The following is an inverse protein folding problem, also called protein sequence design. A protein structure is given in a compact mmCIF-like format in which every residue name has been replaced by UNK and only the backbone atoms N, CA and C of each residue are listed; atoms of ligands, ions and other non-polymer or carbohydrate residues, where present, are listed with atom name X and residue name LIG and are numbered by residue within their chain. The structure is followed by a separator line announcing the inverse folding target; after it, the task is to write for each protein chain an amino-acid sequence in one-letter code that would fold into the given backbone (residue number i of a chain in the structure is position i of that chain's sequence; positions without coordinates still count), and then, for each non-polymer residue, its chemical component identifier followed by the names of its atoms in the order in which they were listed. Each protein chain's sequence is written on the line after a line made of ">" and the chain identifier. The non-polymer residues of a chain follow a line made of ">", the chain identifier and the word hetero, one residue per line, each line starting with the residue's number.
data_IF_080437741288
#
_entry.id   IF_080437741288
#
_cell.length_a   1.000
_cell.length_b   1.000
_cell.length_c   1.000
_cell.angle_alpha   90.00
_cell.angle_beta   90.00
_cell.angle_gamma   90.00
#
_symmetry.space_group_name_H-M   'P 1'
#
loop_
_entity.id
_entity.type
_entity.pdbx_description
1 polymer ?
#
# COMPACT_ATOMS: atom_id res chain seq x y z
N UNK A 1 -7.20 -9.23 12.35
CA UNK A 1 -7.67 -8.29 13.09
C UNK A 1 -6.25 -8.70 14.17
N UNK A 2 -5.13 -8.44 14.91
CA UNK A 2 -4.33 -8.36 15.85
C UNK A 2 -4.66 -8.89 17.00
N UNK A 3 -5.98 -7.99 17.35
CA UNK A 3 -6.14 -7.76 18.64
C UNK A 3 -5.87 -6.73 19.01
N UNK A 4 -5.43 -6.25 20.13
CA UNK A 4 -5.17 -5.36 21.51
C UNK A 4 -3.64 -5.53 21.52
N UNK A 5 -2.93 -4.34 21.24
CA UNK A 5 -1.13 -4.20 21.97
C UNK A 5 -1.20 -4.93 22.92
N UNK A 6 -0.35 -5.75 23.34
CA UNK A 6 0.15 -6.14 24.43
C UNK A 6 1.39 -5.79 24.73
N UNK A 7 2.74 -5.49 24.04
CA UNK A 7 3.65 -4.98 24.31
C UNK A 7 4.74 -4.65 23.27
N UNK A 8 6.12 -3.92 22.90
CA UNK A 8 6.80 -4.20 22.28
C UNK A 8 8.07 -3.94 22.53
N UNK A 9 8.91 -4.03 21.27
CA UNK A 9 10.58 -3.56 22.00
C UNK A 9 11.00 -3.41 20.51
N UNK A 10 12.47 -2.73 20.91
CA UNK A 10 13.39 -2.04 19.70
C UNK A 10 14.16 -2.57 19.74
N UNK A 11 14.58 -3.18 18.51
CA UNK A 11 16.32 -3.62 18.33
C UNK A 11 16.46 -3.55 16.80
N UNK A 12 17.33 -3.13 16.73
CA UNK A 12 18.38 -3.63 15.52
C UNK A 12 17.35 -1.96 14.18
N UNK A 13 16.86 -0.85 14.93
CA UNK A 13 15.98 -0.27 14.43
C UNK A 13 14.87 -0.82 13.99
N UNK A 14 14.41 -1.71 14.65
CA UNK A 14 12.94 -2.35 14.15
C UNK A 14 12.26 -2.05 15.63
N UNK A 15 10.95 -1.81 15.37
CA UNK A 15 9.76 -2.02 16.43
C UNK A 15 9.04 -2.85 16.12
N UNK A 16 8.97 -3.95 17.42
CA UNK A 16 8.27 -5.33 17.00
C UNK A 16 7.08 -5.31 17.96
N UNK A 17 6.19 -5.87 17.57
CA UNK A 17 5.00 -5.56 18.22
C UNK A 17 4.55 -7.11 18.74
N UNK A 18 4.09 -7.36 19.78
CA UNK A 18 3.19 -8.10 20.09
C UNK A 18 1.49 -7.59 20.69
N UNK A 19 0.57 -8.32 19.67
CA UNK A 19 -0.46 -8.34 19.74
C UNK A 19 -1.56 -9.40 20.50
N UNK A 20 -2.58 -9.50 20.51
CA UNK A 20 -3.60 -10.66 21.38
C UNK A 20 -3.48 -11.70 20.08
N UNK A 21 -3.45 -11.59 18.82
CA UNK A 21 -3.52 -12.94 18.03
C UNK A 21 -2.40 -12.45 17.03
N UNK A 22 -1.41 -11.90 17.28
CA UNK A 22 -0.07 -12.23 16.24
C UNK A 22 1.07 -11.32 16.24
N UNK A 23 1.87 -10.57 15.57
CA UNK A 23 2.53 -9.62 15.46
C UNK A 23 3.12 -9.11 14.68
N UNK A 24 3.39 -7.79 14.50
CA UNK A 24 3.89 -7.26 13.41
C UNK A 24 5.10 -6.08 14.13
N UNK A 25 5.63 -5.35 12.95
CA UNK A 25 7.20 -4.59 13.13
C UNK A 25 6.85 -3.43 12.17
N UNK A 26 7.09 -2.06 12.80
CA UNK A 26 8.19 -1.52 12.20
C UNK A 26 9.53 -0.79 12.03
N UNK A 27 9.67 -0.64 10.79
CA UNK A 27 11.42 -0.32 10.52
C UNK A 27 11.38 0.85 9.80
N UNK A 28 12.52 1.30 10.66
CA UNK A 28 12.62 2.71 10.37
C UNK A 28 14.12 2.67 9.60
N UNK A 29 14.04 2.60 8.17
CA UNK A 29 14.88 2.87 7.28
C UNK A 29 15.92 3.71 6.72
N UNK A 30 14.95 4.94 6.95
CA UNK A 30 15.53 6.23 7.11
C UNK A 30 14.56 7.21 7.52
N UNK A 31 14.81 8.57 7.41
CA UNK A 31 14.18 9.63 8.48
C UNK A 31 13.11 9.31 7.48
N UNK A 32 12.50 9.37 6.42
CA UNK A 32 11.58 9.42 5.68
C UNK A 32 10.71 7.74 4.72
N UNK A 33 11.41 6.57 5.10
CA UNK A 33 11.34 5.89 4.56
C UNK A 33 11.11 4.90 5.85
N UNK A 34 9.92 4.17 6.48
CA UNK A 34 9.37 3.07 6.65
C UNK A 34 8.78 1.85 6.52
N UNK A 35 9.09 1.09 6.56
CA UNK A 35 8.53 -0.68 6.54
C UNK A 35 7.26 -1.02 7.53
N UNK A 36 6.57 -1.15 7.21
CA UNK A 36 5.11 -1.79 7.94
C UNK A 36 5.03 -3.21 7.91
N UNK A 37 5.51 -4.53 8.59
CA UNK A 37 5.01 -5.58 8.44
C UNK A 37 4.17 -6.53 9.43
N UNK A 38 3.34 -7.52 8.68
CA UNK A 38 2.52 -8.12 9.83
C UNK A 38 2.93 -9.66 8.61
N UNK A 39 3.72 -10.79 9.44
CA UNK A 39 3.69 -11.55 9.11
C UNK A 39 2.25 -12.82 9.26
N UNK A 40 2.04 -13.13 8.12
CA UNK A 40 0.98 -14.35 7.89
C UNK A 40 1.21 -15.31 7.56
N UNK A 41 2.12 -15.12 6.33
CA UNK A 41 2.60 -16.77 5.76
C UNK A 41 4.06 -17.51 6.29
N UNK A 42 4.64 -15.88 6.74
CA UNK A 42 6.42 -16.24 6.38
C UNK A 42 6.63 -15.43 7.82
N UNK A 43 7.50 -15.67 8.50
CA UNK A 43 7.66 -14.98 10.31
C UNK A 43 8.87 -14.09 9.72
N UNK A 44 9.46 -14.37 8.71
CA UNK A 44 10.91 -13.29 8.51
C UNK A 44 10.37 -12.46 7.06
N UNK A 45 11.01 -11.23 7.33
CA UNK A 45 10.86 -10.03 5.86
C UNK A 45 12.06 -10.80 5.12
N UNK A 46 11.26 -11.73 4.06
CA UNK A 46 12.44 -11.48 2.93
C UNK A 46 12.14 -10.83 1.80
N UNK A 47 12.16 -9.51 1.81
CA UNK A 47 12.21 -8.88 0.28
C UNK A 47 13.26 -9.19 -0.82
N UNK A 48 12.82 -9.16 -1.93
CA UNK A 48 13.86 -9.75 -2.78
C UNK A 48 13.94 -8.42 -4.02
N UNK A 49 12.80 -7.53 -3.52
CA UNK A 49 12.98 -6.21 -4.06
C UNK A 49 13.50 -5.04 -3.58
N UNK A 50 14.35 -5.23 -2.15
CA UNK A 50 14.93 -4.67 -1.58
C UNK A 50 16.22 -4.58 -2.08
N UNK A 51 17.48 -3.78 -2.14
CA UNK A 51 18.57 -3.57 -2.80
C UNK A 51 19.52 -3.59 -1.37
N UNK A 52 20.40 -4.60 -1.02
CA UNK A 52 21.27 -4.51 0.45
C UNK A 52 20.98 -4.20 1.49
N UNK A 53 21.46 -4.21 2.45
CA UNK A 53 20.94 -3.68 3.47
C UNK A 53 20.66 -2.24 4.09
N UNK A 54 19.56 -1.66 3.50
CA UNK A 54 18.89 -0.18 4.33
C UNK A 54 18.63 0.53 5.47
N UNK A 55 18.36 -0.55 6.58
CA UNK A 55 18.90 0.28 8.08
C UNK A 55 19.97 0.20 8.97
N UNK A 56 20.59 1.39 8.06
CA UNK A 56 21.87 1.52 8.97
C UNK A 56 21.34 2.88 10.40
N UNK A 57 21.03 1.80 11.56
CA UNK A 57 21.36 3.23 12.45
C UNK A 57 20.52 4.80 12.46
N UNK A 58 19.28 4.72 12.17
CA UNK A 58 18.62 5.62 12.32
C UNK A 58 18.32 5.98 13.87
N UNK A 59 18.29 7.29 13.87
CA UNK A 59 17.80 7.62 15.34
C UNK A 59 16.58 8.19 15.27
N UNK A 60 15.61 7.77 15.92
CA UNK A 60 14.82 7.94 15.74
C UNK A 60 13.74 7.73 17.31
N UNK A 61 13.17 8.68 17.99
CA UNK A 61 12.73 8.43 19.30
C UNK A 61 11.13 7.90 19.29
N UNK A 62 10.98 7.24 20.67
CA UNK A 62 9.62 6.14 20.81
C UNK A 62 9.05 6.69 22.08
N UNK A 63 7.66 7.63 21.38
CA UNK A 63 7.02 7.76 23.24
C UNK A 63 5.73 6.92 23.22
N UNK A 64 4.96 6.49 24.20
CA UNK A 64 3.77 6.19 24.54
C UNK A 64 2.81 7.26 24.23
N UNK A 65 1.67 7.02 23.84
CA UNK A 65 0.20 7.81 24.19
C UNK A 65 -0.61 7.31 24.48
N UNK A 66 -1.84 7.45 24.65
CA UNK A 66 -2.83 6.93 25.31
C UNK A 66 -3.22 5.32 24.78
N UNK A 67 -3.41 5.34 23.29
CA UNK A 67 -3.29 4.13 22.69
C UNK A 67 -2.83 3.94 21.26
N UNK A 68 -1.83 4.52 20.88
CA UNK A 68 -0.56 4.60 20.20
C UNK A 68 0.76 4.69 20.31
N UNK A 69 1.50 4.35 20.06
CA UNK A 69 3.22 4.47 19.94
C UNK A 69 3.81 5.17 18.92
N UNK A 70 4.19 6.54 19.46
CA UNK A 70 4.45 7.71 18.10
C UNK A 70 5.79 7.07 18.21
N UNK A 71 6.13 7.34 17.14
CA UNK A 71 8.07 7.20 16.71
C UNK A 71 7.96 8.16 15.61
N UNK A 72 9.08 8.84 16.06
CA UNK A 72 9.55 10.21 15.68
C UNK A 72 10.79 9.91 14.91
N UNK A 73 11.36 10.23 13.57
CA UNK A 73 12.31 10.46 13.16
C UNK A 73 12.63 11.96 13.15
N UNK A 74 13.64 12.37 11.92
CA UNK A 74 13.56 14.01 11.76
C UNK A 74 12.84 14.25 10.27
N UNK A 75 11.95 13.58 10.23
CA UNK A 75 11.26 13.74 8.80
C UNK A 75 9.94 13.31 9.14
N UNK A 76 9.48 12.59 10.01
CA UNK A 76 8.14 12.34 9.71
C UNK A 76 7.82 11.80 11.67
N UNK A 77 6.84 11.78 11.81
CA UNK A 77 6.07 11.21 13.09
C UNK A 77 4.67 9.85 12.75
N UNK A 78 5.44 8.99 13.42
CA UNK A 78 4.53 7.70 12.70
C UNK A 78 3.58 7.06 14.50
N UNK A 79 2.12 7.26 14.17
CA UNK A 79 1.28 6.39 15.04
C UNK A 79 1.11 5.18 14.76
N UNK A 80 1.46 3.97 15.90
CA UNK A 80 0.97 2.92 15.89
C UNK A 80 -0.39 2.77 16.70
N UNK A 81 -1.29 2.39 16.56
CA UNK A 81 -2.17 2.42 17.03
C UNK A 81 -2.52 0.91 17.52
N UNK A 82 -2.53 0.71 19.25
CA UNK A 82 -3.12 -0.60 19.82
C UNK A 82 -3.71 -1.19 19.24
N UNK A 83 -4.56 -1.81 17.91
CA UNK A 83 -4.79 -2.53 16.81
C UNK A 83 -4.31 -2.54 15.60
N UNK A 84 -3.09 -2.01 15.69
CA UNK A 84 -2.41 -1.91 14.14
C UNK A 84 -2.12 -1.42 13.02
N UNK A 85 -3.18 -0.38 13.77
CA UNK A 85 -3.30 0.58 12.53
C UNK A 85 -2.23 1.83 12.30
N UNK A 86 -1.34 2.31 11.66
CA UNK A 86 -0.62 3.02 11.59
C UNK A 86 -0.99 4.39 10.54
N UNK A 87 -0.64 5.66 11.28
CA UNK A 87 -0.86 7.03 10.55
C UNK A 87 0.54 8.00 10.60
N UNK A 88 0.56 8.32 9.10
CA UNK A 88 1.74 9.17 9.13
C UNK A 88 1.71 10.26 9.20
N UNK A 89 2.75 11.35 9.64
CA UNK A 89 2.56 12.55 9.96
C UNK A 89 3.81 12.93 9.55
N UNK A 90 3.75 14.33 8.90
CA UNK A 90 4.87 15.56 8.92
C UNK A 90 5.24 15.98 10.47
N UNK A 91 6.67 16.70 10.46
CA UNK A 91 7.35 17.12 11.64
C UNK A 91 6.04 18.40 12.25
N UNK A 92 5.54 18.69 11.19
CA UNK A 92 4.69 19.86 11.88
C UNK A 92 3.11 19.36 12.87
N UNK A 93 3.01 18.48 12.63
CA UNK A 93 1.84 17.21 12.75
C UNK A 93 0.87 17.16 11.62
N UNK A 94 1.05 17.58 10.50
CA UNK A 94 0.22 17.52 9.33
C UNK A 94 -0.22 15.78 8.82
N UNK A 95 -1.27 15.74 8.75
CA UNK A 95 -1.69 14.33 8.21
C UNK A 95 -0.75 13.90 6.67
N UNK A 96 -0.43 13.06 6.51
CA UNK A 96 -0.06 12.37 5.16
C UNK A 96 -0.67 11.49 4.68
N UNK A 97 -1.11 10.38 5.45
CA UNK A 97 -1.63 8.89 5.56
C UNK A 97 -2.12 8.87 6.28
N UNK A 98 -3.02 8.14 6.65
CA UNK A 98 -3.92 7.14 7.47
C UNK A 98 -4.51 5.66 7.34
N UNK A 99 -4.52 4.97 8.02
CA UNK A 99 -5.43 3.92 7.69
C UNK A 99 -6.63 4.23 8.40
N UNK A 100 -7.78 3.42 7.40
CA UNK A 100 -9.14 3.92 7.17
C UNK A 100 -9.71 3.06 8.32
N UNK A 101 -10.08 3.94 9.39
CA UNK A 101 -11.00 3.41 10.82
C UNK A 101 -12.66 2.47 10.51
N UNK A 102 -12.92 2.51 9.62
CA UNK A 102 -14.36 2.27 9.55
C UNK A 102 -13.70 0.67 8.57
N UNK A 103 -14.64 -0.33 8.51
CA UNK A 103 -14.44 -1.20 7.85
C UNK A 103 -14.90 -1.46 6.70
N UNK A 104 -14.33 -2.24 5.43
CA UNK A 104 -14.33 -2.13 4.18
C UNK A 104 -15.41 -2.59 4.00
N UNK A 105 -16.29 -2.30 2.93
CA UNK A 105 -17.74 -2.59 3.18
C UNK A 105 -17.72 -3.04 1.20
N UNK A 106 -18.19 -4.45 1.08
CA UNK A 106 -18.85 -4.74 -0.05
C UNK A 106 -19.84 -4.53 -0.15
N UNK A 107 -20.06 -3.56 -0.92
CA UNK A 107 -21.42 -3.13 -1.89
C UNK A 107 -21.07 -3.75 -3.38
N UNK A 108 -21.20 -5.00 -4.05
CA UNK A 108 -22.05 -5.34 -5.41
C UNK A 108 -22.93 -5.03 -5.17
N UNK A 109 -23.47 -3.73 -5.45
CA UNK A 109 -25.20 -3.56 -5.31
C UNK A 109 -24.97 -3.53 -7.08
N UNK A 110 -25.51 -4.91 -7.62
CA UNK A 110 -26.29 -5.52 -8.91
C UNK A 110 -27.03 -4.41 -8.42
N UNK A 111 -28.23 -3.75 -8.73
CA UNK A 111 -29.27 -3.29 -9.00
C UNK A 111 -30.42 -4.79 -9.06
N UNK A 112 -31.64 -4.49 -8.11
CA UNK A 112 -32.72 -5.53 -8.47
C UNK A 112 -33.13 -5.88 -9.63
N UNK A 113 -33.23 -4.59 -10.43
CA UNK A 113 -33.57 -4.44 -11.74
C UNK A 113 -32.37 -5.33 -12.97
N UNK A 114 -31.55 -5.05 -12.37
CA UNK A 114 -30.45 -5.72 -13.44
C UNK A 114 -30.32 -7.31 -13.17
N UNK A 115 -30.15 -7.48 -12.02
CA UNK A 115 -30.29 -9.06 -11.20
C UNK A 115 -31.80 -9.66 -12.12
N UNK A 116 -33.31 -9.15 -12.30
CA UNK A 116 -34.18 -9.81 -12.84
C UNK A 116 -33.60 -9.71 -14.37
N UNK A 117 -33.52 -8.50 -14.98
CA UNK A 117 -32.80 -8.50 -16.38
C UNK A 117 -31.89 -9.63 -16.69
N UNK A 118 -31.07 -10.01 -15.92
CA UNK A 118 -29.73 -11.30 -15.98
C UNK A 118 -30.79 -12.51 -16.08
N UNK A 119 -31.61 -12.56 -15.01
CA UNK A 119 -32.67 -13.94 -14.86
C UNK A 119 -33.66 -14.42 -15.83
N UNK A 120 -34.20 -12.83 -16.21
CA UNK A 120 -34.84 -13.08 -17.68
C UNK A 120 -34.23 -13.52 -19.53
N UNK A 121 -32.96 -13.18 -18.86
CA UNK A 121 -32.11 -13.19 -20.18
C UNK A 121 -31.66 -14.58 -19.67
N UNK A 122 -31.74 -15.28 -18.89
CA UNK A 122 -30.87 -16.94 -18.73
C UNK A 122 -29.67 -16.75 -18.70
N UNK A 123 -28.79 -15.76 -17.89
CA UNK A 123 -27.79 -15.67 -17.64
C UNK A 123 -27.42 -16.08 -16.24
N UNK A 124 -26.60 -16.76 -15.89
CA UNK A 124 -26.55 -16.68 -14.45
C UNK A 124 -25.82 -14.99 -13.83
N UNK A 125 -26.82 -15.06 -12.33
CA UNK A 125 -26.37 -13.82 -11.83
C UNK A 125 -25.18 -14.02 -10.82
N UNK A 126 -24.13 -13.29 -10.97
CA UNK A 126 -23.08 -13.07 -10.49
C UNK A 126 -22.81 -13.09 -8.99
N UNK A 127 -22.55 -14.32 -8.45
CA UNK A 127 -22.68 -14.17 -7.03
C UNK A 127 -21.76 -12.88 -6.53
N UNK A 128 -22.50 -11.92 -5.58
CA UNK A 128 -21.65 -11.58 -4.96
C UNK A 128 -20.28 -12.17 -4.39
N UNK A 129 -19.28 -11.95 -5.22
CA UNK A 129 -17.93 -12.17 -4.03
C UNK A 129 -17.49 -11.88 -2.59
N UNK A 130 -17.71 -12.04 -1.69
CA UNK A 130 -16.90 -11.10 -1.10
C UNK A 130 -15.12 -11.35 -0.95
N UNK A 131 -14.83 -10.23 -1.54
CA UNK A 131 -13.51 -10.16 -1.82
C UNK A 131 -12.37 -9.53 -0.84
N UNK A 132 -12.80 -10.68 0.36
CA UNK A 132 -11.83 -10.30 1.15
C UNK A 132 -10.43 -10.95 1.06
N UNK A 133 -9.48 -10.00 1.17
CA UNK A 133 -8.07 -10.30 0.77
C UNK A 133 -7.40 -10.89 1.78
N UNK A 134 -6.93 -12.30 2.33
CA UNK A 134 -5.99 -12.55 3.07
C UNK A 134 -4.91 -11.55 4.01
N UNK A 135 -4.68 -10.56 2.97
CA UNK A 135 -3.54 -9.93 3.54
C UNK A 135 -4.10 -8.46 3.08
N UNK A 136 -4.65 -7.27 3.98
CA UNK A 136 -4.74 -6.06 3.50
C UNK A 136 -4.30 -5.04 3.90
N UNK A 137 -4.05 -3.81 3.13
CA UNK A 137 -4.16 -2.38 3.90
C UNK A 137 -5.54 -1.18 3.40
N UNK A 138 -6.05 -0.51 4.23
CA UNK A 138 -7.06 0.44 3.66
C UNK A 138 -6.37 1.23 4.07
N UNK A 139 -6.37 2.72 3.52
CA UNK A 139 -5.94 3.69 3.40
C UNK A 139 -7.11 4.65 3.51
N UNK A 140 -7.12 5.81 3.98
CA UNK A 140 -8.14 6.66 4.35
C UNK A 140 -8.10 7.96 2.80
N UNK A 141 -9.09 7.89 1.81
CA UNK A 141 -9.10 8.83 1.56
C UNK A 141 -9.59 10.66 1.81
N UNK A 142 -8.69 11.40 1.34
CA UNK A 142 -9.33 13.09 2.25
C UNK A 142 -9.65 13.73 0.96
N UNK A 143 -9.87 13.27 -0.36
CA UNK A 143 -10.50 13.42 -0.90
C UNK A 143 -10.16 14.02 -2.56
N UNK A 144 -8.62 15.14 -2.24
CA UNK A 144 -8.19 15.96 -3.29
C UNK A 144 -7.15 14.58 -4.02
N UNK A 145 -7.19 13.75 -2.95
CA UNK A 145 -5.67 12.71 -3.44
C UNK A 145 -5.73 12.30 -5.48
N UNK A 146 -4.55 12.35 -5.93
CA UNK A 146 -4.10 11.67 -7.28
C UNK A 146 -3.08 10.75 -7.07
N UNK A 147 -3.83 9.83 -8.04
CA UNK A 147 -2.39 8.62 -7.87
C UNK A 147 -1.79 8.37 -9.19
N UNK A 148 -0.75 8.13 -9.05
CA UNK A 148 0.75 7.82 -10.09
C UNK A 148 1.47 6.82 -9.75
N UNK A 149 1.32 5.78 -10.89
CA UNK A 149 2.64 5.06 -10.69
C UNK A 149 1.84 3.52 -11.11
N UNK A 150 2.54 2.32 -11.44
CA UNK A 150 1.97 1.00 -10.81
C UNK A 150 2.51 -0.02 -12.46
N UNK A 151 3.24 0.76 -13.17
CA UNK A 151 4.19 0.49 -14.26
C UNK A 151 2.99 0.39 -15.49
N UNK A 152 3.12 -0.62 -16.30
CA UNK A 152 1.90 -0.52 -17.91
C UNK A 152 0.87 -0.55 -17.09
N UNK A 153 -0.11 0.35 -17.30
CA UNK A 153 -1.48 0.22 -16.59
C UNK A 153 -1.84 0.75 -17.99
N UNK A 154 -3.46 0.65 -17.87
CA UNK A 154 -3.91 0.96 -19.30
C UNK A 154 -4.73 2.01 -18.37
N UNK A 155 -5.91 3.48 -18.82
CA UNK A 155 -6.20 4.49 -18.58
C UNK A 155 -5.26 5.69 -18.69
N UNK A 156 -6.00 6.72 -18.16
CA UNK A 156 -5.62 8.11 -17.91
C UNK A 156 -3.76 8.01 -17.13
N UNK A 157 -3.78 9.09 -16.71
CA UNK A 157 -2.21 8.94 -16.02
C UNK A 157 -2.65 8.86 -14.52
N UNK A 158 -3.79 9.40 -14.21
CA UNK A 158 -4.02 9.80 -12.34
C UNK A 158 -4.95 8.73 -12.43
N UNK A 159 -4.68 7.53 -11.49
CA UNK A 159 -5.24 6.45 -11.53
C UNK A 159 -6.81 6.51 -10.32
N UNK A 160 -6.60 7.79 -9.87
CA UNK A 160 -8.15 7.67 -9.51
C UNK A 160 -9.27 7.39 -9.55
N UNK A 161 -10.03 6.58 -9.19
CA UNK A 161 -11.29 5.29 -9.59
C UNK A 161 -10.86 4.31 -10.21
N UNK A 162 -9.76 3.81 -10.22
CA UNK A 162 -9.60 2.49 -10.96
C UNK A 162 -9.24 1.38 -10.09
N UNK A 163 -9.41 0.16 -10.01
CA UNK A 163 -8.99 -0.75 -9.99
C UNK A 163 -7.89 -2.06 -10.76
N UNK A 164 -6.52 -2.10 -9.96
CA UNK A 164 -5.43 -2.78 -10.68
C UNK A 164 -5.34 -4.38 -10.06
N UNK A 165 -4.88 -5.34 -11.24
CA UNK A 165 -3.77 -6.33 -10.33
C UNK A 165 -2.69 -6.10 -10.84
N UNK A 166 -1.61 -6.64 -10.08
CA UNK A 166 -0.35 -7.04 -10.26
C UNK A 166 -0.22 -8.27 -10.77
N UNK A 167 -0.17 -8.40 -11.86
CA UNK A 167 0.15 -9.84 -12.72
C UNK A 167 0.57 -10.01 -14.25
N UNK A 168 1.39 -10.44 -13.74
CA UNK A 168 2.27 -9.86 -15.47
C UNK A 168 1.58 -10.61 -16.73
N UNK A 169 0.87 -10.31 -17.79
CA UNK A 169 -0.22 -10.81 -18.56
C UNK A 169 0.32 -10.18 -19.96
N UNK A 170 0.74 -10.99 -20.92
CA UNK A 170 0.92 -10.61 -22.49
C UNK A 170 -0.57 -10.64 -23.32
N UNK A 171 -1.45 -10.02 -23.26
CA UNK A 171 -2.67 -9.78 -24.00
C UNK A 171 -2.72 -8.99 -25.58
N UNK A 172 -2.83 -9.83 -26.42
CA UNK A 172 -2.67 -9.63 -27.70
C UNK A 172 -3.85 -8.74 -28.05
N UNK A 173 -4.45 -8.38 -26.92
CA UNK A 173 -6.29 -7.69 -27.55
C UNK A 173 -5.72 -6.06 -27.33
N UNK A 174 -6.14 -5.15 -28.27
CA UNK A 174 -6.21 -3.88 -27.71
C UNK A 174 -5.96 -3.38 -26.50
N UNK A 175 -5.47 -2.74 -25.62
CA UNK A 175 -5.22 -2.41 -24.49
C UNK A 175 -6.43 -1.40 -24.10
N UNK A 176 -7.39 -1.46 -23.73
CA UNK A 176 -8.73 -0.97 -22.78
C UNK A 176 -8.05 -0.49 -21.30
N UNK A 177 -8.76 0.33 -20.83
CA UNK A 177 -9.16 1.00 -20.20
C UNK A 177 -9.58 -0.25 -19.15
N UNK A 178 -10.42 -1.22 -19.68
CA UNK A 178 -11.02 -2.18 -18.95
C UNK A 178 -9.69 -3.17 -18.07
N UNK A 179 -8.86 -3.32 -18.88
CA UNK A 179 -7.59 -4.19 -18.85
C UNK A 179 -6.79 -3.77 -17.57
N UNK A 180 -7.25 -4.71 -16.00
CA UNK A 180 -6.32 -4.61 -14.82
C UNK A 180 -5.01 -5.07 -14.60
N UNK A 181 -5.07 -6.00 -15.57
CA UNK A 181 -3.64 -6.81 -16.01
C UNK A 181 -2.88 -6.56 -17.30
N UNK A 182 -1.35 -6.18 -17.37
CA UNK A 182 -0.89 -6.00 -18.53
C UNK A 182 1.05 -6.43 -17.84
N UNK A 183 1.88 -6.19 -18.96
CA UNK A 183 2.70 -6.57 -18.76
C UNK A 183 4.06 -6.14 -17.59
N UNK A 184 4.62 -5.28 -17.02
CA UNK A 184 5.07 -4.82 -15.75
C UNK A 184 3.86 -4.62 -14.67
N UNK A 185 4.50 -5.75 -13.80
CA UNK A 185 3.48 -5.31 -12.39
C UNK A 185 4.74 -4.72 -11.47
N UNK A 186 4.30 -3.34 -10.86
CA UNK A 186 4.89 -2.35 -10.28
C UNK A 186 4.37 -2.21 -9.11
N UNK A 187 4.16 -2.58 -7.79
CA UNK A 187 3.22 -2.30 -7.17
C UNK A 187 3.85 -1.54 -6.12
N UNK A 188 4.08 -0.21 -6.57
CA UNK A 188 4.13 0.97 -6.22
C UNK A 188 3.69 2.09 -7.07
N UNK A 189 3.10 3.04 -5.83
CA UNK A 189 2.38 4.21 -6.32
C UNK A 189 2.81 5.41 -5.22
N UNK A 190 2.51 6.96 -5.93
CA UNK A 190 2.40 7.98 -5.55
C UNK A 190 1.40 8.97 -5.02
N UNK A 191 1.02 9.10 -4.27
CA UNK A 191 -0.25 9.74 -3.62
C UNK A 191 0.31 11.07 -4.07
N UNK A 192 -0.63 12.07 -4.45
CA UNK A 192 -0.17 13.76 -4.41
C UNK A 192 -1.24 14.04 -4.06
N UNK A 193 -1.31 15.35 -3.51
CA UNK A 193 -2.38 15.90 -2.66
C UNK A 193 -2.03 17.52 -2.57
N UNK A 194 -2.99 18.35 -2.57
CA UNK A 194 -2.55 19.73 -2.49
C UNK A 194 -1.38 20.44 -1.36
N UNK A 195 -1.50 19.33 -0.53
CA UNK A 195 -0.84 19.56 1.08
C UNK A 195 0.34 18.68 0.93
N UNK A 196 0.78 17.84 0.55
CA UNK A 196 1.51 16.66 0.97
C UNK A 196 2.05 15.25 -0.81
N UNK A 197 2.82 14.88 -0.61
CA UNK A 197 3.19 13.81 -1.64
C UNK A 197 3.87 12.44 -0.80
N UNK A 198 3.57 11.23 -1.20
CA UNK A 198 3.96 10.42 -0.53
C UNK A 198 4.02 8.84 -1.39
N UNK A 199 5.21 7.59 -1.70
CA UNK A 199 4.80 7.26 -1.82
C UNK A 199 3.96 5.52 -1.28
N UNK A 200 3.83 4.97 -1.40
CA UNK A 200 3.59 3.45 -0.92
C UNK A 200 4.00 2.10 -1.93
N UNK A 201 4.58 1.40 -1.91
CA UNK A 201 5.24 -0.02 -2.32
C UNK A 201 4.76 -0.97 -1.24
N UNK A 202 3.75 -1.97 -2.07
CA UNK A 202 3.64 -2.99 -1.09
C UNK A 202 4.85 -4.36 -1.73
N UNK A 203 5.20 -4.28 -1.01
CA UNK A 203 6.17 -5.85 -1.37
C UNK A 203 5.43 -7.43 -1.38
N UNK A 204 4.91 -7.71 -1.80
CA UNK A 204 4.24 -9.07 -1.85
C UNK A 204 4.61 -9.44 -3.43
N UNK A 205 4.95 -10.68 -3.35
CA UNK A 205 5.66 -10.93 -4.67
C UNK A 205 4.37 -12.12 -5.30
N UNK A 206 3.22 -12.02 -4.54
CA UNK A 206 1.81 -12.67 -4.89
C UNK A 206 1.30 -12.10 -6.28
N UNK A 207 -0.15 -12.76 -6.18
CA UNK A 207 -0.96 -11.69 -7.33
C UNK A 207 -1.59 -10.58 -5.91
N UNK A 208 -1.32 -9.73 -6.39
CA UNK A 208 -1.43 -8.58 -5.74
C UNK A 208 -2.98 -7.21 -6.58
N UNK A 209 -3.44 -6.58 -5.48
CA UNK A 209 -5.03 -5.60 -5.97
C UNK A 209 -4.87 -4.69 -5.09
N UNK A 210 -5.25 -3.42 -5.80
CA UNK A 210 -5.57 -2.37 -5.78
C UNK A 210 -6.43 -1.81 -6.25
N UNK A 211 -7.54 -0.61 -5.31
CA UNK A 211 -8.44 0.07 -5.24
C UNK A 211 -7.85 1.33 -5.39
N UNK A 212 -7.92 2.13 -6.05
CA UNK A 212 -8.19 3.61 -5.84
C UNK A 212 -9.42 4.47 -5.74
N UNK A 213 -9.96 4.09 -4.98
CA UNK A 213 -11.26 4.79 -4.49
C UNK A 213 -12.44 4.72 -5.78
N UNK A 214 -12.02 3.20 -6.30
CA UNK A 214 -13.71 2.72 -7.29
C UNK A 214 -14.26 2.46 -6.49
N UNK A 215 -14.24 1.18 -5.77
CA UNK A 215 -14.93 0.45 -4.90
C UNK A 215 -15.86 1.54 -3.48
N UNK A 216 -14.96 2.66 -3.16
CA UNK A 216 -15.99 3.40 -2.16
C UNK A 216 -14.45 4.57 -2.28
N UNK A 217 -15.21 5.80 -2.33
CA UNK A 217 -14.78 6.97 -1.71
C UNK A 217 -14.02 7.63 -0.91
N UNK A 218 -14.42 6.86 0.67
CA UNK A 218 -14.19 7.30 2.00
C UNK A 218 -12.69 6.90 2.21
N UNK A 219 -12.36 5.37 1.04
CA UNK A 219 -10.80 4.84 1.05
C UNK A 219 -10.46 4.51 0.00
N UNK A 220 -9.12 3.89 -0.47
CA UNK A 220 -7.95 2.90 -1.15
C UNK A 220 -7.31 1.89 -0.92
N UNK A 221 -7.31 0.42 -1.21
CA UNK A 221 -6.65 -0.29 -0.63
C UNK A 221 -5.86 -0.87 -1.68
N UNK A 222 -5.11 -1.72 -1.10
CA UNK A 222 -4.79 -2.51 -1.50
C UNK A 222 -4.13 -4.26 -0.76
N UNK A 223 -4.20 -5.11 -1.55
CA UNK A 223 -4.20 -6.45 -0.97
C UNK A 223 -3.92 -7.97 -1.73
N UNK A 224 -3.84 -8.77 -0.98
CA UNK A 224 -3.15 -10.21 -1.75
C UNK A 224 -4.00 -10.97 -0.73
N UNK A 225 -3.96 -12.37 -1.70
CA UNK A 225 -4.71 -13.67 -1.26
C UNK A 225 -3.65 -14.16 -0.66
N UNK A 226 -2.64 -13.84 -1.07
CA UNK A 226 -1.48 -15.08 -0.15
C UNK A 226 -0.39 -13.83 0.32
N UNK A 227 0.65 -14.75 1.24
CA UNK A 227 1.61 -13.64 1.52
C UNK A 227 1.53 -12.85 2.45
N UNK A 228 2.60 -11.76 2.89
CA UNK A 228 2.76 -11.00 3.96
C UNK A 228 1.91 -9.74 4.02
N UNK A 229 1.81 -8.87 4.52
CA UNK A 229 1.12 -7.76 4.84
C UNK A 229 2.52 -6.87 4.96
N UNK A 230 3.15 -6.98 3.92
CA UNK A 230 4.59 -6.01 3.91
C UNK A 230 4.43 -4.45 3.04
N UNK A 231 4.47 -3.48 3.19
CA UNK A 231 3.94 -2.04 2.59
C UNK A 231 5.75 -0.98 3.13
N UNK A 232 6.31 -0.31 2.22
CA UNK A 232 6.75 0.77 2.67
C UNK A 232 5.81 2.03 1.96
N UNK A 233 6.18 2.92 3.49
CA UNK A 233 5.67 4.21 3.66
C UNK A 233 7.31 5.13 2.65
N UNK A 234 6.88 6.07 2.15
CA UNK A 234 7.70 7.21 1.68
C UNK A 234 7.50 8.36 1.43
N UNK A 235 7.84 8.81 2.35
CA UNK A 235 7.31 10.70 2.07
C UNK A 235 8.69 11.35 1.63
N UNK A 236 7.93 12.60 1.02
CA UNK A 236 8.83 12.91 0.16
C UNK A 236 8.55 14.85 0.01
N UNK A 237 8.61 15.36 -0.09
CA UNK A 237 9.08 17.01 -0.90
C UNK A 237 8.33 17.36 -2.32
N UNK A 238 8.27 16.35 -2.76
CA UNK A 238 8.03 16.06 -4.32
C UNK A 238 8.08 15.00 -4.92
N UNK A 239 7.56 14.50 -5.89
CA UNK A 239 6.98 13.06 -6.61
C UNK A 239 8.49 12.86 -7.22
N UNK A 240 9.33 13.59 -7.61
CA UNK A 240 10.80 13.38 -7.84
C UNK A 240 11.49 12.43 -6.91
N UNK A 241 11.41 13.18 -5.54
CA UNK A 241 12.30 12.75 -4.62
C UNK A 241 11.64 11.37 -3.99
N UNK A 242 10.53 11.32 -4.16
CA UNK A 242 9.77 10.19 -3.70
C UNK A 242 10.41 9.14 -4.67
N UNK A 243 10.13 9.32 -5.73
CA UNK A 243 11.07 8.42 -6.79
C UNK A 243 12.48 8.33 -6.29
N UNK A 244 13.39 8.91 -6.23
CA UNK A 244 14.31 9.03 -5.79
C UNK A 244 14.86 7.71 -4.69
N UNK A 245 13.81 7.95 -3.91
CA UNK A 245 13.89 7.55 -2.57
C UNK A 245 13.30 5.80 -3.05
N UNK A 246 12.28 5.76 -3.50
CA UNK A 246 11.71 4.62 -3.50
C UNK A 246 12.90 3.26 -4.73
N UNK A 247 13.82 4.47 -5.58
CA UNK A 247 14.76 4.10 -6.37
C UNK A 247 16.39 3.29 -5.90
N UNK A 248 16.36 4.24 -4.53
CA UNK A 248 17.08 3.84 -3.46
C UNK A 248 16.73 2.62 -2.25
N UNK A 249 15.60 2.44 -2.55
CA UNK A 249 15.16 1.23 -1.75
C UNK A 249 15.36 -0.14 -2.72
N UNK A 250 14.79 0.61 -3.79
CA UNK A 250 14.67 -0.60 -5.10
C UNK A 250 16.02 -1.46 -5.95
N UNK A 251 16.88 -0.22 -5.68
CA UNK A 251 18.25 -0.42 -6.67
C UNK A 251 17.67 0.59 -7.94
N UNK A 252 18.92 1.47 -8.42
CA UNK A 252 18.67 2.39 -9.65
C UNK A 252 18.79 1.50 -10.46
N UNK A 253 18.57 1.50 -12.03
CA UNK A 253 18.83 1.58 -13.36
C UNK A 253 20.08 2.05 -13.86
N UNK A 254 20.81 1.34 -13.99
CA UNK A 254 21.96 2.30 -14.60
C UNK A 254 21.81 3.19 -16.13
N UNK A 255 22.53 4.11 -15.97
CA UNK A 255 22.08 4.57 -18.22
C UNK A 255 22.37 4.51 -18.76
N UNK A 256 21.64 3.37 -19.46
CA UNK A 256 21.60 2.63 -21.16
C UNK A 256 22.91 3.37 -21.68
N UNK A 257 23.36 2.67 -22.93
CA UNK A 257 23.91 3.58 -23.75
C UNK A 257 22.62 3.97 -25.29
N UNK A 258 23.23 4.93 -25.50
CA UNK A 258 22.21 5.15 -26.53
C UNK A 258 21.68 4.78 -27.57
N UNK A 259 22.64 3.59 -28.07
CA UNK A 259 22.38 2.45 -29.30
C UNK A 259 21.56 1.40 -28.71
N UNK A 260 20.75 1.82 -26.99
CA UNK A 260 20.00 0.58 -26.67
C UNK A 260 18.68 0.87 -26.65
N UNK A 261 18.26 2.01 -27.08
CA UNK A 261 17.45 3.10 -26.55
C UNK A 261 16.39 3.01 -28.06
N UNK A 262 16.90 1.79 -29.19
CA UNK A 262 16.38 2.44 -30.79
C UNK A 262 16.63 3.25 -31.33
#
# INVERSE_FOLDING_TARGET
>A
MLGKRKSYYVENGIIHFAFEYGKGSLEVLTDNIVNVFVPFECEEHRSKAIEGEKSKHIHFDVQEGIDYLEVRTAKLIIRVYDNFMVDFYDTRGQLLCADYRGGRKFVTQISEKFIEFLKAEGHEVPQATDKNYHVQAVKRMEGDEAFYGFGDKAGVLNKKNYDYEMWNTDNPAAHTEAFKALYKSIPFFITLRESCVYGLFFDNTCKTYFDLAKENKEYYFFGSDRGNLDYYFIAGDNMPEVVADYTYLTGRTPLPQLYTLG
#
